data_IF_080870263072
#
_entry.id   IF_080870263072
#
_cell.length_a   1.000
_cell.length_b   1.000
_cell.length_c   1.000
_cell.angle_alpha   90.00
_cell.angle_beta   90.00
_cell.angle_gamma   90.00
#
_symmetry.space_group_name_H-M   'P 1'
#
loop_
_entity.id
_entity.type
_entity.pdbx_description
1 polymer ?
#
# COMPACT_ATOMS: atom_id res chain seq x y z
N UNK A 1 28.62 67.20 49.87
CA UNK A 1 29.26 65.71 49.68
C UNK A 1 28.28 65.34 48.95
N UNK A 2 28.62 65.72 46.91
CA UNK A 2 27.95 64.59 46.27
C UNK A 2 28.09 62.68 46.05
N UNK A 3 27.32 62.59 46.53
CA UNK A 3 27.74 61.20 46.35
C UNK A 3 26.96 60.51 44.61
N UNK A 4 27.79 60.53 44.20
CA UNK A 4 27.60 60.29 42.71
C UNK A 4 26.82 58.35 42.96
N UNK A 5 25.67 58.45 42.81
CA UNK A 5 25.19 57.15 42.97
C UNK A 5 25.27 56.12 41.30
N UNK A 6 26.59 56.05 41.52
CA UNK A 6 26.70 55.06 40.11
C UNK A 6 25.18 54.47 39.35
N UNK A 7 24.26 54.89 38.84
CA UNK A 7 23.62 53.66 38.18
C UNK A 7 24.54 52.77 37.64
N UNK A 8 24.31 51.83 38.51
CA UNK A 8 24.70 50.70 37.47
C UNK A 8 23.82 50.12 36.35
N UNK A 9 24.07 50.60 34.98
CA UNK A 9 23.51 50.13 34.11
C UNK A 9 22.84 48.97 34.00
N UNK A 10 21.49 49.04 34.28
CA UNK A 10 21.12 47.31 33.80
C UNK A 10 21.85 47.23 32.61
N UNK A 11 22.74 46.42 32.68
CA UNK A 11 22.52 45.60 31.40
C UNK A 11 21.36 44.61 30.89
N UNK A 12 20.36 45.68 29.97
CA UNK A 12 19.59 44.88 28.84
C UNK A 12 20.42 43.24 29.19
N UNK A 13 20.03 42.63 29.74
CA UNK A 13 20.88 41.05 29.01
C UNK A 13 19.52 40.99 28.28
N UNK A 14 19.78 41.30 26.35
CA UNK A 14 18.98 40.79 25.83
C UNK A 14 19.13 39.07 26.05
N UNK A 15 17.68 38.86 25.68
CA UNK A 15 17.26 37.90 25.64
C UNK A 15 18.17 37.10 25.04
N UNK A 16 19.31 36.14 25.50
CA UNK A 16 19.78 35.59 24.33
C UNK A 16 18.49 33.99 24.45
N UNK A 17 18.35 34.54 22.66
CA UNK A 17 17.29 33.67 22.16
C UNK A 17 18.65 32.30 21.86
N UNK A 18 17.76 31.34 22.62
CA UNK A 18 18.63 30.04 22.85
C UNK A 18 18.44 29.11 21.09
N UNK A 19 19.20 29.77 20.80
CA UNK A 19 19.13 29.31 19.38
C UNK A 19 19.57 27.55 19.14
N UNK A 20 19.94 26.52 20.40
CA UNK A 20 20.32 25.70 20.25
C UNK A 20 18.84 25.28 21.08
N UNK A 21 18.43 25.95 21.46
CA UNK A 21 16.29 25.21 21.54
C UNK A 21 15.77 25.38 20.49
N UNK A 22 15.52 26.38 19.79
CA UNK A 22 15.24 26.05 18.78
C UNK A 22 15.79 25.20 17.59
N UNK A 23 16.84 25.07 17.08
CA UNK A 23 17.68 23.87 16.43
C UNK A 23 16.81 22.78 16.96
N UNK A 24 16.94 22.33 18.38
CA UNK A 24 16.87 21.15 18.75
C UNK A 24 15.21 20.66 18.08
N UNK A 25 14.43 21.86 18.86
CA UNK A 25 12.53 21.69 18.11
C UNK A 25 12.73 21.74 16.51
N UNK A 26 13.31 22.69 15.99
CA UNK A 26 13.09 22.34 14.62
C UNK A 26 13.61 20.76 14.07
N UNK A 27 14.76 19.67 14.36
CA UNK A 27 15.27 19.19 14.04
C UNK A 27 14.61 18.08 14.42
N UNK A 28 14.16 17.99 15.82
CA UNK A 28 13.16 17.02 16.38
C UNK A 28 11.68 16.69 15.44
N UNK A 29 11.10 18.11 15.16
CA UNK A 29 9.97 18.38 13.36
C UNK A 29 10.88 17.88 12.67
N UNK A 30 11.62 17.70 11.70
CA UNK A 30 12.03 17.38 10.81
C UNK A 30 12.35 16.03 10.84
N UNK A 31 12.91 15.11 12.03
CA UNK A 31 13.51 13.85 12.43
C UNK A 31 11.41 13.02 12.33
N UNK A 32 10.42 14.32 13.03
CA UNK A 32 9.13 13.46 13.01
C UNK A 32 8.42 13.06 11.60
N UNK A 33 8.65 14.00 11.26
CA UNK A 33 8.15 14.16 9.29
C UNK A 33 8.83 13.32 8.99
N UNK A 34 10.09 13.10 8.75
CA UNK A 34 10.53 12.05 8.26
C UNK A 34 10.39 10.87 8.13
N UNK A 35 10.19 10.19 9.69
CA UNK A 35 9.39 9.13 9.84
C UNK A 35 8.21 9.04 9.20
N UNK A 36 7.21 9.98 10.06
CA UNK A 36 6.10 9.73 9.39
C UNK A 36 6.01 9.74 8.40
N UNK A 37 6.26 10.37 7.34
CA UNK A 37 6.43 10.15 5.77
C UNK A 37 6.85 8.94 5.15
N UNK A 38 7.80 8.26 5.76
CA UNK A 38 7.98 6.94 5.76
C UNK A 38 7.37 6.02 6.27
N UNK A 39 6.19 5.91 7.37
CA UNK A 39 5.14 5.35 7.95
C UNK A 39 3.81 5.27 6.78
N UNK A 40 3.72 6.33 6.35
CA UNK A 40 3.09 6.38 4.85
C UNK A 40 3.78 5.77 3.52
N UNK A 41 3.81 4.61 3.65
CA UNK A 41 4.24 3.99 1.98
C UNK A 41 2.24 4.40 1.87
N UNK A 42 2.51 4.71 1.22
CA UNK A 42 0.84 5.12 0.15
C UNK A 42 1.31 3.43 -0.76
N UNK A 43 0.74 2.97 -0.24
CA UNK A 43 0.71 1.23 -1.54
C UNK A 43 -0.49 1.56 -2.76
N UNK A 44 0.82 2.01 -3.19
CA UNK A 44 0.30 2.91 -4.56
C UNK A 44 -0.28 1.77 -5.05
N UNK A 45 -1.42 1.23 -5.12
CA UNK A 45 -2.18 0.39 -6.03
C UNK A 45 -2.05 0.77 -7.46
N UNK A 46 -1.59 0.43 -8.19
CA UNK A 46 -1.30 0.81 -9.70
C UNK A 46 -2.64 0.23 -9.95
N UNK A 47 -3.80 0.76 -9.87
CA UNK A 47 -5.08 0.19 -11.05
C UNK A 47 -5.03 0.90 -12.21
N UNK A 48 -4.01 -0.27 -12.93
CA UNK A 48 -4.25 0.21 -14.58
C UNK A 48 -5.65 0.06 -14.62
N UNK A 49 -6.10 1.31 -15.49
CA UNK A 49 -7.75 1.30 -15.67
C UNK A 49 -7.43 0.01 -17.20
N UNK A 50 -8.47 -0.34 -17.40
CA UNK A 50 -8.58 -1.22 -18.65
C UNK A 50 -8.52 -0.19 -19.74
N UNK A 51 -7.63 -0.18 -20.46
CA UNK A 51 -7.68 0.19 -21.90
C UNK A 51 -5.98 0.96 -22.23
N UNK A 52 -5.38 1.55 -20.76
CA UNK A 52 -3.37 1.82 -21.34
C UNK A 52 -3.13 0.08 -21.31
N UNK A 53 -2.47 0.10 -22.62
CA UNK A 53 -1.56 -1.14 -22.91
C UNK A 53 -0.06 -0.79 -21.95
N UNK A 54 -0.56 -1.97 -21.49
CA UNK A 54 1.03 -1.86 -20.46
C UNK A 54 2.62 -1.93 -22.17
N UNK A 55 3.55 -1.04 -21.76
CA UNK A 55 4.07 -0.83 -22.56
C UNK A 55 4.97 -1.74 -22.76
N UNK A 56 5.14 -1.95 -24.33
CA UNK A 56 5.78 -3.13 -25.05
C UNK A 56 7.20 -4.30 -25.01
N UNK A 57 7.45 -3.66 -23.87
CA UNK A 57 8.37 -4.47 -22.78
C UNK A 57 8.19 -5.60 -21.71
N UNK A 58 6.78 -5.50 -21.11
CA UNK A 58 6.36 -6.41 -20.08
C UNK A 58 6.54 -8.17 -20.57
N UNK A 59 7.52 -8.67 -19.92
CA UNK A 59 7.82 -9.79 -20.66
C UNK A 59 6.65 -10.69 -20.13
N UNK A 60 6.34 -11.40 -21.13
CA UNK A 60 5.13 -11.73 -21.64
C UNK A 60 4.69 -13.38 -20.34
N UNK A 61 4.40 -12.53 -19.02
CA UNK A 61 3.89 -13.76 -17.82
C UNK A 61 2.33 -13.20 -18.00
N UNK A 62 1.62 -13.94 -18.63
CA UNK A 62 0.16 -13.82 -18.21
C UNK A 62 -0.37 -13.43 -16.75
N UNK A 63 -1.06 -12.55 -16.72
CA UNK A 63 -1.17 -11.70 -15.47
C UNK A 63 -2.15 -13.01 -14.53
N UNK A 64 -2.20 -13.21 -13.78
CA UNK A 64 -3.05 -13.98 -12.34
C UNK A 64 -4.42 -13.84 -12.56
N UNK A 65 -5.45 -14.73 -13.34
CA UNK A 65 -6.95 -13.84 -12.77
C UNK A 65 -7.86 -14.84 -11.46
N UNK A 66 -7.94 -13.86 -10.75
CA UNK A 66 -8.80 -14.26 -9.32
C UNK A 66 -10.59 -13.90 -10.17
N UNK A 67 -11.23 -14.76 -9.92
CA UNK A 67 -12.37 -14.50 -9.92
C UNK A 67 -13.68 -14.39 -8.96
N UNK A 68 -14.22 -13.43 -8.39
CA UNK A 68 -15.36 -13.45 -7.21
C UNK A 68 -16.74 -13.48 -7.80
N UNK A 69 -17.23 -14.64 -7.62
CA UNK A 69 -18.77 -14.62 -8.10
C UNK A 69 -19.90 -13.68 -6.98
N UNK A 70 -21.22 -14.01 -7.55
CA UNK A 70 -22.04 -13.37 -6.65
C UNK A 70 -21.96 -14.11 -4.91
N UNK A 71 -21.62 -15.25 -4.76
CA UNK A 71 -21.72 -16.51 -3.76
C UNK A 71 -20.57 -15.99 -3.13
N UNK A 72 -20.04 -14.95 -3.49
CA UNK A 72 -18.81 -14.99 -2.70
C UNK A 72 -17.66 -16.31 -2.74
N UNK A 73 -17.87 -16.98 -3.72
CA UNK A 73 -16.51 -18.63 -4.08
C UNK A 73 -15.79 -17.35 -5.40
N UNK A 74 -14.52 -17.90 -4.57
CA UNK A 74 -13.22 -17.41 -4.72
C UNK A 74 -12.47 -18.49 -6.14
N UNK A 75 -12.59 -18.09 -7.57
CA UNK A 75 -11.97 -18.78 -8.94
C UNK A 75 -10.68 -18.29 -8.86
N UNK A 76 -10.00 -18.70 -9.28
CA UNK A 76 -8.41 -18.88 -9.92
C UNK A 76 -8.49 -19.33 -11.04
N UNK A 77 -7.35 -18.14 -12.00
CA UNK A 77 -7.92 -18.78 -13.93
C UNK A 77 -9.21 -18.73 -14.52
N UNK A 78 -9.33 -18.00 -16.26
CA UNK A 78 -9.86 -17.88 -16.84
C UNK A 78 -10.69 -18.35 -16.76
N UNK A 79 -11.12 -19.93 -16.82
CA UNK A 79 -12.31 -20.86 -17.14
C UNK A 79 -12.74 -21.23 -15.71
N UNK A 80 -12.51 -20.64 -14.99
CA UNK A 80 -12.72 -21.03 -12.98
C UNK A 80 -12.37 -22.31 -13.08
N UNK A 81 -11.00 -22.74 -13.47
CA UNK A 81 -10.37 -23.57 -13.51
C UNK A 81 -10.39 -24.85 -12.01
N UNK A 82 -9.80 -23.80 -11.36
CA UNK A 82 -9.82 -24.20 -9.68
C UNK A 82 -10.24 -23.13 -8.53
N UNK A 83 -11.58 -23.79 -7.90
CA UNK A 83 -12.30 -23.20 -6.97
C UNK A 83 -11.18 -23.03 -5.81
N UNK A 84 -10.88 -21.71 -5.09
CA UNK A 84 -9.88 -21.77 -4.14
C UNK A 84 -10.84 -21.99 -2.85
N UNK A 85 -11.53 -21.12 -2.66
CA UNK A 85 -12.55 -20.84 -1.62
C UNK A 85 -13.90 -20.62 -1.93
N UNK A 86 -14.92 -21.32 -1.10
CA UNK A 86 -16.61 -21.02 -1.24
C UNK A 86 -17.14 -20.92 -0.25
N UNK A 87 -16.35 -20.44 1.56
CA UNK A 87 -16.94 -20.69 2.53
C UNK A 87 -16.48 -19.11 3.13
N UNK A 88 -18.03 -18.33 3.10
CA UNK A 88 -17.98 -16.64 3.68
C UNK A 88 -17.29 -16.39 5.10
N UNK A 89 -17.08 -17.17 5.60
CA UNK A 89 -16.65 -17.26 6.97
C UNK A 89 -15.05 -17.65 7.31
N UNK A 90 -14.54 -17.85 6.45
CA UNK A 90 -13.36 -17.74 5.84
C UNK A 90 -12.38 -16.65 5.33
N UNK A 91 -12.12 -15.87 6.13
CA UNK A 91 -11.25 -15.10 5.74
C UNK A 91 -9.89 -14.86 5.80
N UNK A 92 -9.16 -16.17 6.33
CA UNK A 92 -7.76 -16.90 5.45
C UNK A 92 -8.01 -17.37 4.36
N UNK A 93 -7.56 -16.76 3.73
CA UNK A 93 -7.20 -17.46 2.45
C UNK A 93 -5.76 -18.16 1.70
N UNK A 94 -5.52 -19.04 3.03
CA UNK A 94 -3.97 -19.97 2.68
C UNK A 94 -3.55 -20.38 1.18
N UNK A 95 -5.22 -21.30 0.79
CA UNK A 95 -4.47 -21.40 -0.70
C UNK A 95 -4.59 -20.14 -2.08
N UNK A 96 -5.29 -19.30 -1.81
CA UNK A 96 -4.93 -18.29 -2.66
C UNK A 96 -3.76 -17.51 -2.86
N UNK A 97 -2.78 -17.71 -1.14
CA UNK A 97 -1.79 -17.13 -0.80
C UNK A 97 -0.53 -18.11 -1.89
N UNK A 98 -1.10 -19.08 -1.31
CA UNK A 98 0.31 -20.00 -1.79
C UNK A 98 0.32 -20.11 -3.61
N UNK A 99 -1.14 -19.72 -4.46
CA UNK A 99 -1.04 -19.84 -5.79
C UNK A 99 -0.72 -18.07 -5.85
N UNK A 100 -0.16 -17.05 -5.34
CA UNK A 100 -0.02 -16.04 -5.81
C UNK A 100 1.24 -15.99 -5.31
N UNK A 101 1.87 -16.76 -3.98
CA UNK A 101 3.45 -16.76 -4.07
C UNK A 101 4.10 -17.80 -5.40
N UNK A 102 3.68 -18.77 -5.21
CA UNK A 102 3.54 -19.58 -6.68
C UNK A 102 4.08 -19.08 -7.83
N UNK A 103 3.39 -18.04 -8.53
CA UNK A 103 3.11 -16.75 -9.45
C UNK A 103 4.03 -15.31 -9.04
N UNK A 104 4.43 -15.32 -8.20
CA UNK A 104 5.32 -14.20 -7.95
C UNK A 104 6.56 -15.20 -7.89
N UNK A 105 7.27 -16.46 -7.70
CA UNK A 105 8.35 -16.81 -7.70
C UNK A 105 8.25 -17.14 -9.41
N UNK A 106 7.21 -17.30 -10.14
CA UNK A 106 7.67 -17.65 -11.39
C UNK A 106 7.63 -16.28 -12.55
N UNK A 107 7.34 -15.20 -11.56
CA UNK A 107 7.69 -13.97 -12.33
C UNK A 107 8.98 -13.28 -11.97
N UNK A 108 9.45 -13.38 -10.69
CA UNK A 108 10.86 -13.51 -10.11
C UNK A 108 11.92 -13.84 -11.45
N UNK A 109 11.49 -15.03 -11.54
CA UNK A 109 12.18 -16.17 -12.46
C UNK A 109 13.19 -15.69 -13.75
N UNK A 110 11.69 -14.51 -14.11
CA UNK A 110 11.77 -14.31 -15.85
C UNK A 110 12.49 -12.51 -15.53
N UNK A 111 12.14 -11.86 -14.10
CA UNK A 111 12.70 -10.95 -13.90
C UNK A 111 11.86 -9.86 -13.93
N UNK A 112 10.25 -9.87 -14.01
CA UNK A 112 9.18 -9.53 -14.20
C UNK A 112 8.71 -9.42 -12.68
N UNK A 113 7.64 -8.19 -12.23
CA UNK A 113 6.84 -7.86 -11.32
C UNK A 113 5.23 -8.95 -11.65
N UNK A 114 5.10 -9.82 -10.57
CA UNK A 114 3.90 -10.33 -10.75
C UNK A 114 2.21 -9.79 -11.05
N UNK A 115 1.82 -10.10 -12.13
CA UNK A 115 0.46 -8.88 -12.15
C UNK A 115 -0.86 -10.02 -11.93
N UNK A 116 -1.74 -9.46 -11.17
CA UNK A 116 -2.64 -9.80 -11.02
C UNK A 116 -4.27 -9.22 -11.78
N UNK A 117 -5.51 -9.83 -12.10
CA UNK A 117 -6.23 -9.49 -12.57
C UNK A 117 -7.30 -9.75 -11.34
N UNK A 118 -8.47 -9.24 -10.70
CA UNK A 118 -9.14 -9.87 -9.98
C UNK A 118 -10.52 -8.96 -10.90
N UNK A 119 -11.46 -10.08 -11.08
CA UNK A 119 -13.12 -9.99 -11.58
C UNK A 119 -13.77 -10.14 -10.87
N UNK A 120 -14.56 -8.99 -9.84
CA UNK A 120 -15.89 -8.75 -8.96
C UNK A 120 -17.11 -8.91 -9.59
N UNK A 121 -17.69 -9.94 -9.43
CA UNK A 121 -19.10 -9.84 -9.78
C UNK A 121 -20.20 -8.37 -9.24
N UNK A 122 -20.72 -7.77 -9.56
CA UNK A 122 -21.69 -6.31 -9.03
C UNK A 122 -22.56 -6.60 -7.63
N UNK A 123 -22.72 -7.92 -7.27
CA UNK A 123 -23.58 -8.40 -6.05
C UNK A 123 -22.69 -8.97 -4.46
N UNK A 124 -21.29 -9.37 -5.19
CA UNK A 124 -20.02 -9.73 -4.30
C UNK A 124 -19.69 -8.55 -3.09
N UNK A 125 -20.18 -9.68 -1.82
CA UNK A 125 -19.86 -8.65 -0.26
C UNK A 125 -18.63 -8.23 -0.54
N UNK A 126 -18.64 -7.08 0.26
CA UNK A 126 -17.56 -6.61 -0.09
C UNK A 126 -16.45 -6.97 0.91
N UNK A 127 -16.77 -7.78 1.57
CA UNK A 127 -15.29 -8.29 3.11
C UNK A 127 -14.98 -9.40 1.82
N UNK A 128 -15.47 -9.90 1.53
CA UNK A 128 -14.98 -11.10 0.47
C UNK A 128 -13.82 -10.42 -0.23
N UNK A 129 -14.14 -9.47 -1.24
CA UNK A 129 -13.09 -8.45 -1.51
C UNK A 129 -12.08 -7.83 -0.76
N UNK A 130 -12.36 -7.57 0.46
CA UNK A 130 -11.25 -7.30 1.22
C UNK A 130 -10.58 -9.07 1.61
N UNK A 131 -11.03 -9.65 1.87
CA UNK A 131 -9.87 -10.86 2.22
C UNK A 131 -9.15 -11.34 1.10
N UNK A 132 -9.73 -10.91 -0.10
CA UNK A 132 -8.47 -11.47 -1.32
C UNK A 132 -7.79 -10.01 -1.52
N UNK A 133 -7.75 -8.98 -1.58
CA UNK A 133 -7.03 -7.96 -0.84
C UNK A 133 -6.08 -8.14 0.02
N UNK A 134 -6.37 -8.81 1.03
CA UNK A 134 -5.42 -9.12 2.37
C UNK A 134 -4.63 -10.25 1.88
N UNK A 135 -4.96 -11.18 0.84
CA UNK A 135 -4.40 -12.18 0.61
C UNK A 135 -3.02 -11.68 -0.60
N UNK A 136 -3.50 -10.78 -1.15
CA UNK A 136 -2.52 -10.34 -2.36
C UNK A 136 -1.70 -9.17 -1.18
N UNK A 137 -1.57 -8.94 -0.62
CA UNK A 137 -1.11 -7.85 0.33
C UNK A 137 0.29 -9.00 1.24
N UNK A 138 -0.50 -10.46 1.13
CA UNK A 138 0.40 -10.92 2.43
C UNK A 138 1.47 -11.97 1.27
N UNK A 139 0.74 -11.79 0.22
CA UNK A 139 2.11 -12.62 -0.88
C UNK A 139 3.16 -11.58 -1.30
N UNK A 140 2.91 -10.58 -0.70
CA UNK A 140 3.37 -9.13 -1.42
C UNK A 140 3.44 -8.82 -2.88
N UNK A 141 2.30 -9.26 -3.28
CA UNK A 141 2.06 -8.50 -4.62
C UNK A 141 1.21 -6.86 -4.67
N UNK A 142 1.70 -6.30 -5.13
CA UNK A 142 1.31 -4.77 -6.03
C UNK A 142 0.46 -4.18 -6.59
N UNK A 143 0.72 -4.73 -7.85
CA UNK A 143 -0.16 -4.96 -9.05
C UNK A 143 -0.93 -5.41 -9.74
N UNK A 144 -2.04 -5.05 -9.23
CA UNK A 144 -3.73 -5.35 -9.15
C UNK A 144 -4.33 -4.59 -10.12
N UNK A 145 -5.27 -5.72 -10.68
CA UNK A 145 -6.09 -4.67 -11.78
C UNK A 145 -7.25 -4.89 -11.52
N UNK A 146 -8.19 -3.90 -11.08
CA UNK A 146 -9.44 -4.45 -10.69
C UNK A 146 -10.38 -4.23 -11.95
N UNK A 147 -11.26 -5.01 -12.13
CA UNK A 147 -11.86 -5.23 -13.19
C UNK A 147 -13.17 -5.67 -12.58
N UNK A 148 -14.69 -4.69 -12.98
CA UNK A 148 -16.02 -4.57 -12.45
C UNK A 148 -16.46 -5.43 -13.66
N UNK A 149 -16.99 -6.77 -13.31
CA UNK A 149 -18.20 -7.44 -14.57
C UNK A 149 -19.64 -6.37 -14.33
N UNK A 150 -19.53 -5.63 -15.11
CA UNK A 150 -20.99 -5.42 -15.13
C UNK A 150 -21.51 -6.32 -15.86
N UNK A 151 -22.88 -6.62 -14.91
CA UNK A 151 -24.31 -7.52 -15.48
C UNK A 151 -24.57 -7.07 -16.96
N UNK A 152 -24.24 -6.79 -18.38
CA UNK A 152 -25.52 -6.67 -19.40
C UNK A 152 -26.42 -7.18 -19.20
#
# INVERSE_FOLDING_TARGET
MARHKKLEAVEDEDPKLDISSLIDVCFLLLIYFIVATSLIQERKLDMSMPGQSMGENASQIEPALIRIIKDGTIYWGKDNSLMIDNDMNNHNLATLVQQLEAKKQEASAVGTKPGVQLWVEGDVPHQRVIDVMNALTEAGITTVALTDLKND
#
